data_IF_409994770692
#
_entry.id   IF_409994770692
#
_cell.length_a   1.000
_cell.length_b   1.000
_cell.length_c   1.000
_cell.angle_alpha   90.00
_cell.angle_beta   90.00
_cell.angle_gamma   90.00
#
_symmetry.space_group_name_H-M   'P 1'
#
loop_
_entity.id
_entity.type
_entity.pdbx_description
1 polymer ?
#
# COMPACT_ATOMS: atom_id res chain seq x y z
N UNK A 1 6.90 -30.91 15.13
CA UNK A 1 6.09 -30.12 14.06
C UNK A 1 4.71 -30.88 13.90
N UNK A 2 5.04 -32.27 13.93
CA UNK A 2 3.66 -32.94 13.85
C UNK A 2 2.59 -32.48 14.93
N UNK A 3 2.56 -32.33 16.24
CA UNK A 3 1.46 -31.74 16.92
C UNK A 3 1.11 -30.63 16.41
N UNK A 4 1.50 -29.71 15.73
CA UNK A 4 1.22 -28.53 15.43
C UNK A 4 0.50 -28.19 13.84
N UNK A 5 0.80 -29.40 13.63
CA UNK A 5 0.22 -29.58 12.04
C UNK A 5 -1.14 -29.99 12.67
N UNK A 6 -1.52 -31.57 13.26
CA UNK A 6 -2.31 -32.15 13.92
C UNK A 6 -3.42 -30.84 14.58
N UNK A 7 -3.22 -29.88 15.41
CA UNK A 7 -3.75 -28.65 15.68
C UNK A 7 -4.02 -27.94 14.20
N UNK A 8 -3.61 -27.56 13.78
CA UNK A 8 -3.69 -26.60 12.82
C UNK A 8 -4.71 -27.36 11.71
N UNK A 9 -4.31 -28.43 11.42
CA UNK A 9 -5.71 -29.11 10.63
C UNK A 9 -6.99 -29.43 11.72
N UNK A 10 -7.19 -29.41 12.54
CA UNK A 10 -8.40 -29.57 13.86
C UNK A 10 -9.04 -28.29 13.66
N UNK A 11 -7.69 -27.12 13.78
CA UNK A 11 -8.75 -25.99 13.86
C UNK A 11 -9.25 -25.36 12.53
N UNK A 12 -8.70 -25.82 11.68
CA UNK A 12 -9.45 -25.26 9.99
C UNK A 12 -10.67 -26.39 9.69
N UNK A 13 -10.56 -27.45 10.26
CA UNK A 13 -11.98 -28.15 10.56
C UNK A 13 -13.03 -27.40 10.78
N UNK A 14 -12.86 -26.90 12.12
CA UNK A 14 -13.76 -26.25 12.90
C UNK A 14 -14.20 -25.24 12.40
N UNK A 15 -13.63 -24.12 11.26
CA UNK A 15 -14.00 -23.16 10.24
C UNK A 15 -13.06 -21.94 11.07
N UNK A 16 -11.77 -22.05 11.18
CA UNK A 16 -11.21 -20.59 11.92
C UNK A 16 -10.94 -20.79 10.34
N UNK A 17 -10.71 -19.53 10.00
CA UNK A 17 -10.50 -19.11 8.71
C UNK A 17 -9.13 -18.69 8.93
N UNK A 18 -8.79 -18.11 9.46
CA UNK A 18 -6.84 -17.75 9.28
C UNK A 18 -6.23 -19.51 9.29
N UNK A 19 -6.47 -20.39 10.01
CA UNK A 19 -6.40 -21.74 10.08
C UNK A 19 -6.01 -22.20 8.98
N UNK A 20 -7.77 -22.37 8.47
CA UNK A 20 -7.40 -22.65 6.81
C UNK A 20 -7.01 -22.17 5.64
N UNK A 21 -6.42 -20.84 5.90
CA UNK A 21 -5.72 -20.08 5.11
C UNK A 21 -4.43 -20.96 4.73
N UNK A 22 -3.84 -20.99 6.38
CA UNK A 22 -2.38 -21.15 6.90
C UNK A 22 -2.62 -22.95 6.09
N UNK A 23 -3.44 -23.62 6.66
CA UNK A 23 -3.17 -25.11 5.76
C UNK A 23 -3.08 -24.77 4.82
N UNK A 24 -4.15 -23.76 3.72
CA UNK A 24 -3.93 -24.51 2.78
C UNK A 24 -2.34 -23.84 1.68
N UNK A 25 -2.07 -23.05 2.62
CA UNK A 25 -0.39 -22.63 1.75
C UNK A 25 0.31 -23.71 1.85
N UNK A 26 0.44 -24.16 3.01
CA UNK A 26 0.78 -25.66 3.54
C UNK A 26 1.24 -27.15 2.63
N UNK A 27 0.12 -27.11 2.44
CA UNK A 27 -0.61 -28.31 1.30
C UNK A 27 -0.11 -27.46 -0.30
N UNK A 28 -0.07 -26.42 -0.27
CA UNK A 28 0.09 -25.75 -1.52
C UNK A 28 1.96 -25.91 -2.19
N UNK A 29 2.78 -25.64 -1.04
CA UNK A 29 3.87 -26.10 -1.21
C UNK A 29 4.88 -27.35 -0.45
N UNK A 30 3.82 -27.97 0.45
CA UNK A 30 4.27 -29.18 0.44
C UNK A 30 5.06 -29.41 2.00
N UNK A 31 4.53 -28.27 2.75
CA UNK A 31 5.29 -28.14 4.62
C UNK A 31 5.07 -29.14 4.98
N UNK A 32 3.81 -29.88 4.99
CA UNK A 32 3.57 -31.28 5.83
C UNK A 32 4.65 -32.15 5.86
N UNK A 33 4.90 -32.78 7.09
CA UNK A 33 5.76 -33.56 7.55
C UNK A 33 5.51 -34.89 6.42
N UNK A 34 4.42 -35.43 6.07
CA UNK A 34 3.72 -36.42 5.34
C UNK A 34 2.87 -36.41 4.21
N UNK A 35 2.92 -34.92 3.73
CA UNK A 35 2.19 -34.55 2.77
C UNK A 35 3.19 -34.06 2.05
N UNK A 36 2.57 -34.88 0.06
CA UNK A 36 3.17 -34.26 -0.77
C UNK A 36 2.21 -32.93 -1.22
N UNK A 37 2.56 -31.86 -1.95
CA UNK A 37 1.37 -31.16 -2.54
C UNK A 37 0.39 -31.41 -3.10
N UNK A 38 -0.68 -31.04 -2.49
CA UNK A 38 -2.23 -30.89 -2.58
C UNK A 38 -2.78 -29.75 -3.18
N UNK A 39 -2.64 -29.60 -4.58
CA UNK A 39 -3.42 -28.20 -5.16
C UNK A 39 -5.22 -28.61 -4.96
N UNK A 40 -5.20 -29.70 -5.04
CA UNK A 40 -6.60 -29.63 -5.22
C UNK A 40 -7.48 -29.24 -4.02
N UNK A 41 -6.75 -30.19 -2.60
CA UNK A 41 -7.25 -29.92 -1.22
C UNK A 41 -7.03 -28.31 -0.73
N UNK A 42 -5.71 -27.49 -1.72
CA UNK A 42 -6.11 -26.27 -1.27
C UNK A 42 -6.17 -25.30 -1.62
N UNK A 43 -7.28 -25.90 -3.22
CA UNK A 43 -7.39 -24.51 -3.80
C UNK A 43 -9.24 -24.72 -3.49
N UNK A 44 -9.42 -26.26 -3.09
CA UNK A 44 -11.34 -25.76 -2.21
C UNK A 44 -11.28 -25.42 -1.08
N UNK A 45 -10.28 -25.57 0.07
CA UNK A 45 -10.14 -24.70 1.25
C UNK A 45 -9.82 -23.22 0.94
N UNK A 46 -9.33 -22.80 0.01
CA UNK A 46 -9.45 -21.23 -0.10
C UNK A 46 -10.73 -20.62 -0.96
N UNK A 47 -11.13 -21.89 -1.84
CA UNK A 47 -12.67 -21.44 -1.87
C UNK A 47 -13.91 -22.02 -0.60
N UNK A 48 -13.75 -22.52 0.12
CA UNK A 48 -14.58 -22.91 0.83
C UNK A 48 -13.96 -21.59 2.28
N UNK A 49 -13.13 -20.72 2.64
CA UNK A 49 -12.93 -19.66 2.98
C UNK A 49 -13.53 -18.42 2.10
N UNK A 50 -12.70 -18.21 1.21
CA UNK A 50 -13.85 -16.93 0.43
C UNK A 50 -15.81 -17.15 1.09
N UNK A 51 -16.08 -18.26 0.52
CA UNK A 51 -17.76 -18.36 0.73
C UNK A 51 -18.00 -18.56 1.94
N UNK A 52 -17.42 -18.49 3.32
CA UNK A 52 -17.58 -18.62 4.34
C UNK A 52 -17.23 -17.74 5.26
N UNK A 53 -15.98 -16.96 4.83
CA UNK A 53 -15.33 -16.11 5.61
C UNK A 53 -15.57 -14.75 5.33
N UNK A 54 -15.94 -14.59 3.83
CA UNK A 54 -14.84 -13.48 2.97
C UNK A 54 -13.87 -13.54 2.71
N UNK A 55 -12.45 -14.59 2.93
CA UNK A 55 -11.76 -13.94 3.50
C UNK A 55 -10.98 -13.52 2.11
N UNK A 56 -10.50 -12.47 2.53
CA UNK A 56 -9.46 -11.70 1.23
C UNK A 56 -8.20 -12.06 0.85
N UNK A 57 -7.30 -12.80 1.53
CA UNK A 57 -5.86 -13.60 1.42
C UNK A 57 -6.16 -14.93 0.36
N UNK A 58 -7.65 -15.46 0.85
CA UNK A 58 -7.65 -16.60 -0.08
C UNK A 58 -8.33 -16.18 -1.42
N UNK A 59 -9.25 -14.99 -1.31
CA UNK A 59 -9.61 -14.74 -3.08
C UNK A 59 -8.41 -14.00 -3.58
N UNK A 60 -7.52 -13.34 -2.86
CA UNK A 60 -6.28 -13.13 -3.75
C UNK A 60 -5.18 -13.81 -4.05
N UNK A 61 -5.30 -15.04 -2.82
CA UNK A 61 -4.01 -16.25 -3.52
C UNK A 61 -5.43 -17.44 -4.85
N UNK A 62 -6.64 -17.22 -4.88
CA UNK A 62 -7.33 -17.73 -5.94
C UNK A 62 -6.84 -16.67 -7.12
N UNK A 63 -7.18 -15.52 -7.50
CA UNK A 63 -6.78 -14.64 -8.13
C UNK A 63 -5.92 -15.29 -8.73
N UNK A 64 -4.58 -14.62 -7.85
CA UNK A 64 -2.99 -15.00 -8.57
C UNK A 64 -3.32 -16.01 -9.40
N UNK A 65 -3.62 -17.27 -8.87
CA UNK A 65 -3.08 -18.50 -9.02
C UNK A 65 -3.69 -18.81 -10.48
N UNK A 66 -5.57 -18.26 -10.92
CA UNK A 66 -5.91 -18.45 -11.76
C UNK A 66 -5.41 -17.66 -13.15
N UNK A 67 -4.96 -16.23 -12.73
CA UNK A 67 -3.70 -15.55 -13.69
C UNK A 67 -2.61 -16.25 -14.14
N UNK A 68 -2.20 -17.04 -13.23
CA UNK A 68 -1.20 -17.29 -13.71
C UNK A 68 -1.19 -18.57 -14.38
N UNK A 69 -2.51 -19.79 -14.07
CA UNK A 69 -2.76 -20.80 -14.14
C UNK A 69 -1.50 -21.96 -13.52
N UNK A 70 -1.76 -21.77 -12.27
CA UNK A 70 -0.25 -22.14 -11.63
C UNK A 70 -1.17 -23.20 -10.47
N UNK A 71 -0.64 -23.98 -9.73
CA UNK A 71 -1.12 -24.57 -8.46
C UNK A 71 -2.73 -25.12 -8.81
N UNK A 72 -2.25 -25.70 -9.80
CA UNK A 72 -3.57 -26.84 -10.45
C UNK A 72 -5.10 -25.68 -10.48
N UNK A 73 -4.94 -24.57 -10.57
CA UNK A 73 -5.82 -23.83 -11.33
C UNK A 73 -5.60 -23.60 -12.81
N UNK A 74 -6.75 -23.72 -13.58
CA UNK A 74 -6.94 -23.08 -15.03
C UNK A 74 -6.80 -21.75 -14.80
N UNK A 75 -6.12 -21.68 -16.21
CA UNK A 75 -5.18 -20.29 -16.57
C UNK A 75 -6.86 -19.68 -16.96
N UNK A 76 -7.46 -18.52 -16.06
CA UNK A 76 -8.72 -17.99 -16.55
C UNK A 76 -8.81 -16.23 -16.43
N UNK A 77 -8.06 -15.57 -16.79
CA UNK A 77 -7.89 -14.18 -16.29
C UNK A 77 -9.18 -13.34 -16.62
N UNK A 78 -10.52 -13.48 -17.13
CA UNK A 78 -11.66 -13.05 -16.59
C UNK A 78 -12.10 -13.34 -15.35
N UNK A 79 -12.11 -14.72 -14.83
CA UNK A 79 -12.44 -14.82 -13.34
C UNK A 79 -11.61 -14.20 -12.53
N UNK A 80 -10.32 -14.34 -12.84
CA UNK A 80 -9.15 -13.63 -12.01
C UNK A 80 -9.63 -11.84 -11.79
N UNK A 81 -9.83 -11.24 -13.05
CA UNK A 81 -9.88 -10.07 -12.95
C UNK A 81 -11.01 -9.70 -12.04
N UNK A 82 -12.61 -10.97 -11.97
CA UNK A 82 -13.80 -10.19 -11.50
C UNK A 82 -13.33 -10.63 -9.74
N UNK A 83 -12.42 -11.47 -9.50
CA UNK A 83 -11.78 -11.85 -7.66
C UNK A 83 -10.81 -10.05 -7.44
N UNK A 84 -9.84 -10.31 -8.57
CA UNK A 84 -9.08 -8.70 -8.32
C UNK A 84 -10.09 -7.51 -8.24
N UNK A 85 -11.17 -7.44 -8.91
CA UNK A 85 -11.82 -6.01 -8.89
C UNK A 85 -13.28 -6.41 -7.39
N UNK A 86 -13.47 -7.49 -7.31
CA UNK A 86 -13.73 -8.00 -6.05
C UNK A 86 -13.03 -7.05 -4.41
N UNK A 87 -12.15 -7.87 -5.41
CA UNK A 87 -11.13 -7.19 -3.75
C UNK A 87 -10.89 -5.21 -3.98
N UNK A 88 -10.00 -5.19 -4.70
CA UNK A 88 -10.29 -3.69 -5.26
C UNK A 88 -11.04 -2.82 -4.28
N UNK A 89 -12.29 -3.14 -4.44
CA UNK A 89 -13.99 -2.32 -4.30
C UNK A 89 -13.80 -2.17 -2.50
N UNK A 90 -13.50 -3.62 -1.81
CA UNK A 90 -13.71 -3.69 -0.31
C UNK A 90 -12.03 -3.08 0.21
N UNK A 91 -10.98 -3.48 0.05
CA UNK A 91 -9.85 -3.05 0.53
C UNK A 91 -9.76 -1.45 0.84
N UNK A 92 -10.09 -0.36 0.02
CA UNK A 92 -10.57 0.76 0.69
C UNK A 92 -11.29 0.73 1.69
N UNK A 93 -12.59 0.38 1.73
CA UNK A 93 -13.68 0.78 2.70
C UNK A 93 -13.24 0.14 3.84
N UNK A 94 -12.56 -1.26 4.11
CA UNK A 94 -12.34 -1.66 5.49
C UNK A 94 -10.51 -0.67 5.62
N UNK A 95 -9.97 0.03 5.06
CA UNK A 95 -9.01 0.84 5.76
C UNK A 95 -9.60 1.96 6.02
N UNK A 96 -10.74 2.80 5.70
CA UNK A 96 -10.96 3.49 6.34
C UNK A 96 -11.64 3.32 7.73
N UNK A 97 -12.72 2.24 7.80
CA UNK A 97 -12.90 2.16 8.88
C UNK A 97 -12.06 1.56 9.76
N UNK A 98 -10.69 0.81 9.41
CA UNK A 98 -9.47 0.64 10.16
C UNK A 98 -8.78 2.13 10.64
N UNK A 99 -9.03 2.58 9.86
CA UNK A 99 -7.82 4.54 9.86
C UNK A 99 -7.79 4.98 11.28
N UNK A 100 -8.75 4.33 12.08
CA UNK A 100 -8.70 4.92 13.42
C UNK A 100 -7.69 3.87 14.01
N UNK A 101 -7.64 3.23 13.45
CA UNK A 101 -5.85 2.30 13.73
C UNK A 101 -5.03 2.84 13.83
N UNK A 102 -4.06 3.29 14.73
CA UNK A 102 -2.63 3.52 13.96
C UNK A 102 -1.69 2.38 13.35
N UNK A 103 -2.10 2.32 11.84
CA UNK A 103 -1.04 1.33 11.50
C UNK A 103 -0.03 1.90 10.58
N UNK A 104 1.62 1.55 10.77
CA UNK A 104 2.46 1.58 10.34
C UNK A 104 1.97 1.27 8.94
N UNK A 105 3.07 1.73 7.79
CA UNK A 105 3.34 1.66 6.51
C UNK A 105 3.68 0.81 6.34
N UNK A 106 3.43 -0.65 5.89
CA UNK A 106 4.02 -1.96 5.76
C UNK A 106 5.03 -1.54 4.03
N UNK A 107 6.71 -1.61 4.82
CA UNK A 107 7.45 -1.20 3.30
C UNK A 107 8.05 -2.89 2.49
N UNK A 108 7.58 -2.82 1.43
CA UNK A 108 7.99 -3.88 0.42
C UNK A 108 9.12 -3.95 -0.15
N UNK A 109 10.15 -4.20 0.93
CA UNK A 109 11.59 -4.87 0.87
C UNK A 109 11.36 -5.71 0.77
N UNK A 110 12.54 -6.58 -0.49
CA UNK A 110 12.77 -7.66 -0.74
C UNK A 110 14.30 -8.10 0.37
N UNK A 111 14.20 -8.92 0.41
CA UNK A 111 15.15 -9.19 1.51
C UNK A 111 16.64 -9.74 0.83
N UNK A 112 16.69 -9.77 -0.47
CA UNK A 112 17.67 -10.36 -1.29
C UNK A 112 17.99 -8.98 -1.84
N UNK A 113 17.82 -7.62 -1.56
CA UNK A 113 18.07 -6.27 -1.94
C UNK A 113 18.70 -5.69 -0.48
N UNK A 114 20.06 -5.68 -0.52
CA UNK A 114 20.95 -5.19 0.63
C UNK A 114 20.54 -3.92 0.94
N UNK A 115 21.06 -3.08 -0.50
CA UNK A 115 20.49 -1.97 -0.19
C UNK A 115 19.56 -1.23 0.45
N UNK A 116 18.60 -1.76 0.17
CA UNK A 116 16.81 -1.62 0.38
C UNK A 116 16.81 -1.84 1.92
N UNK A 117 17.54 -2.74 2.07
CA UNK A 117 17.43 -3.09 3.71
C UNK A 117 18.47 -2.47 4.61
N UNK A 118 19.57 -1.62 4.00
CA UNK A 118 20.18 -1.05 4.29
C UNK A 118 19.30 0.59 5.00
N UNK A 119 18.67 0.93 4.18
CA UNK A 119 17.63 2.05 4.39
C UNK A 119 16.20 1.80 4.91
N UNK A 120 15.93 0.78 5.55
CA UNK A 120 15.02 0.67 6.92
C UNK A 120 15.92 0.73 8.12
N UNK A 121 15.13 1.57 8.72
CA UNK A 121 15.49 2.36 10.30
C UNK A 121 14.75 2.59 11.37
N UNK A 122 15.58 2.58 12.31
CA UNK A 122 14.48 2.61 13.25
C UNK A 122 14.97 3.52 14.35
N UNK A 123 14.25 4.37 15.56
CA UNK A 123 14.67 5.64 16.01
C UNK A 123 16.10 5.48 16.83
N UNK A 124 16.56 3.87 17.33
CA UNK A 124 17.78 3.91 17.82
C UNK A 124 18.80 3.75 16.78
N UNK A 125 18.52 3.64 15.62
CA UNK A 125 19.60 3.73 14.74
C UNK A 125 20.34 4.63 14.39
N UNK A 126 21.62 4.58 13.99
CA UNK A 126 22.61 5.99 13.65
C UNK A 126 22.41 6.21 12.39
N UNK A 127 21.56 5.73 11.45
CA UNK A 127 21.08 6.73 10.27
C UNK A 127 19.60 7.17 10.70
N UNK A 128 19.15 6.64 11.32
CA UNK A 128 17.76 7.83 12.21
C UNK A 128 18.65 8.87 12.28
N UNK A 129 19.52 8.76 13.55
CA UNK A 129 19.87 9.76 14.58
C UNK A 129 20.90 10.82 13.69
N UNK A 130 21.29 10.63 12.16
CA UNK A 130 21.89 11.51 11.09
C UNK A 130 20.81 12.20 10.43
N UNK A 131 19.91 11.34 10.06
CA UNK A 131 18.79 11.93 9.23
C UNK A 131 18.47 12.88 10.34
N UNK A 132 17.90 12.50 11.23
CA UNK A 132 17.68 13.41 12.36
C UNK A 132 18.25 14.85 12.45
N UNK A 133 19.59 14.81 12.53
CA UNK A 133 20.49 15.85 12.53
C UNK A 133 20.51 16.62 11.61
N UNK A 134 20.72 16.04 10.12
CA UNK A 134 20.41 16.79 9.28
C UNK A 134 19.08 17.54 8.84
N UNK A 135 18.21 16.93 9.23
CA UNK A 135 16.93 17.66 9.54
C UNK A 135 16.82 18.71 10.45
N UNK A 136 17.06 18.88 11.63
CA UNK A 136 17.42 20.19 12.36
C UNK A 136 18.21 21.37 12.06
N UNK A 137 19.01 20.92 11.22
CA UNK A 137 20.44 21.82 10.30
C UNK A 137 19.47 22.35 9.34
N UNK A 138 18.45 21.96 8.66
CA UNK A 138 17.47 22.83 7.50
C UNK A 138 17.70 21.98 6.69
N UNK A 139 18.12 20.69 6.26
CA UNK A 139 18.54 20.04 4.98
C UNK A 139 17.40 19.49 4.59
N UNK A 140 17.16 20.07 3.32
CA UNK A 140 15.43 19.82 2.18
C UNK A 140 15.35 18.46 2.82
N UNK A 141 16.18 17.62 2.02
CA UNK A 141 16.07 15.56 1.79
C UNK A 141 15.65 15.45 3.10
N UNK A 142 16.36 15.89 4.34
CA UNK A 142 16.24 15.30 5.57
C UNK A 142 15.04 15.67 6.26
N UNK A 143 14.69 16.53 6.01
CA UNK A 143 12.97 17.07 6.21
C UNK A 143 12.37 16.13 6.25
N UNK A 144 12.35 16.20 4.61
CA UNK A 144 11.14 15.19 3.60
C UNK A 144 11.21 13.81 4.29
N UNK A 145 12.57 13.11 4.60
CA UNK A 145 12.42 11.75 5.06
C UNK A 145 12.21 11.85 6.26
N UNK A 146 12.18 13.10 6.86
CA UNK A 146 11.97 12.76 8.55
C UNK A 146 9.89 12.69 8.31
N UNK A 147 9.38 13.59 7.25
CA UNK A 147 7.90 13.81 7.30
C UNK A 147 7.37 12.26 6.83
N UNK A 148 8.26 11.88 5.88
CA UNK A 148 7.43 10.53 5.52
C UNK A 148 8.27 9.35 6.25
N UNK A 149 9.09 9.06 7.11
CA UNK A 149 9.35 8.35 8.12
C UNK A 149 8.03 8.13 9.27
N UNK A 150 7.66 9.93 9.75
CA UNK A 150 6.71 9.93 11.19
C UNK A 150 5.40 10.24 10.66
N UNK A 151 4.80 10.08 9.64
CA UNK A 151 3.73 10.60 8.70
C UNK A 151 3.36 9.18 8.39
N UNK A 152 3.79 8.83 7.89
CA UNK A 152 3.34 6.87 7.83
C UNK A 152 3.60 5.86 8.21
N UNK A 153 4.78 6.36 9.31
CA UNK A 153 5.48 5.38 9.93
C UNK A 153 6.17 4.07 9.22
N UNK A 154 6.88 4.80 7.96
CA UNK A 154 7.68 4.00 7.08
C UNK A 154 8.87 3.28 8.19
N UNK A 155 9.65 2.28 7.39
CA UNK A 155 10.75 1.70 7.72
C UNK A 155 10.97 1.47 9.25
N UNK A 156 9.79 0.62 9.77
CA UNK A 156 9.81 -0.05 11.08
C UNK A 156 9.73 1.46 12.13
N UNK A 157 9.26 2.86 11.80
CA UNK A 157 9.15 3.85 13.06
C UNK A 157 7.50 3.94 13.27
N UNK A 158 7.36 4.11 14.17
CA UNK A 158 6.21 4.54 15.03
C UNK A 158 5.65 5.74 14.32
N UNK A 159 4.42 5.63 13.72
CA UNK A 159 3.66 6.53 13.21
C UNK A 159 3.38 7.88 13.98
N UNK A 160 3.85 9.16 14.10
CA UNK A 160 3.29 10.55 14.43
C UNK A 160 2.26 11.53 13.43
N UNK A 161 1.60 11.35 13.10
CA UNK A 161 1.23 12.18 12.48
C UNK A 161 1.22 13.95 12.23
N UNK A 162 0.97 14.27 13.53
CA UNK A 162 1.29 15.90 13.95
C UNK A 162 2.63 15.75 13.86
N UNK A 163 3.80 15.12 14.09
CA UNK A 163 5.25 15.82 14.25
C UNK A 163 5.52 15.69 12.47
N UNK A 164 5.00 14.80 11.49
CA UNK A 164 5.26 14.28 10.53
C UNK A 164 4.55 15.92 10.03
N UNK A 165 3.52 15.78 10.07
CA UNK A 165 2.89 17.25 9.09
C UNK A 165 3.60 18.15 9.39
N UNK A 166 4.44 18.64 10.40
CA UNK A 166 5.19 19.87 11.04
C UNK A 166 5.90 19.97 10.14
N UNK A 167 6.64 18.33 9.85
CA UNK A 167 8.09 17.88 8.71
C UNK A 167 7.75 18.74 7.65
N UNK A 168 6.39 18.15 6.92
CA UNK A 168 6.01 18.50 5.60
C UNK A 168 5.72 20.22 5.41
N UNK A 169 5.36 20.49 6.60
CA UNK A 169 4.93 22.30 6.69
C UNK A 169 5.45 23.04 6.19
N UNK A 170 7.42 22.56 7.69
CA UNK A 170 8.66 23.38 7.32
C UNK A 170 9.01 22.80 6.03
N UNK A 171 8.84 21.86 5.49
CA UNK A 171 9.42 21.40 3.99
C UNK A 171 8.86 22.22 2.74
N UNK A 172 7.51 22.73 3.06
CA UNK A 172 6.72 23.39 2.20
C UNK A 172 7.10 24.61 2.08
N UNK A 173 7.20 25.63 3.52
CA UNK A 173 7.48 26.66 3.59
C UNK A 173 8.63 27.24 3.52
N UNK A 174 9.91 26.55 3.75
CA UNK A 174 11.47 27.14 4.14
C UNK A 174 12.27 26.53 2.96
N UNK A 175 11.54 25.32 2.18
CA UNK A 175 12.69 24.78 1.19
C UNK A 175 11.88 25.45 -0.32
N UNK A 176 10.74 25.89 -0.30
CA UNK A 176 10.01 26.58 -1.41
C UNK A 176 10.26 25.78 -2.67
N UNK A 177 10.25 24.38 -2.21
CA UNK A 177 10.14 23.49 -3.38
C UNK A 177 8.29 22.78 -3.22
N UNK A 178 8.30 23.29 -4.87
CA UNK A 178 6.84 23.05 -5.14
C UNK A 178 6.35 21.39 -4.96
N UNK A 179 7.40 20.70 -5.02
CA UNK A 179 7.53 18.65 -4.63
C UNK A 179 6.89 19.09 -3.13
N UNK A 180 7.59 19.49 -2.41
CA UNK A 180 7.21 19.83 -0.59
C UNK A 180 5.45 20.20 -0.41
N UNK A 181 5.86 21.55 -1.00
CA UNK A 181 4.47 22.33 -1.15
C UNK A 181 3.26 21.37 -1.88
N UNK A 182 3.50 20.17 -2.61
CA UNK A 182 2.42 19.87 -3.19
C UNK A 182 2.13 18.42 -2.01
N UNK A 183 3.47 17.82 -1.62
CA UNK A 183 2.76 16.46 -0.38
C UNK A 183 2.50 17.00 0.57
N UNK A 184 2.88 18.23 1.21
CA UNK A 184 2.18 19.14 2.29
C UNK A 184 0.38 19.22 2.05
N UNK A 185 0.14 19.95 1.04
CA UNK A 185 -0.85 20.01 -0.33
C UNK A 185 -1.92 18.67 0.18
N UNK A 186 -1.24 18.10 -0.55
CA UNK A 186 -2.09 16.48 -0.22
C UNK A 186 -2.60 15.61 0.49
N UNK A 187 -1.56 16.39 1.58
CA UNK A 187 -2.04 15.63 3.29
C UNK A 187 -3.08 15.99 3.67
N UNK A 188 -3.46 17.58 3.75
CA UNK A 188 -4.35 18.60 4.16
C UNK A 188 -5.13 18.13 3.42
N UNK A 189 -5.60 17.89 2.40
CA UNK A 189 -6.74 17.82 1.44
C UNK A 189 -6.99 15.86 2.41
N UNK A 190 -6.08 15.31 1.89
CA UNK A 190 -6.63 13.72 2.26
C UNK A 190 -7.23 13.87 3.72
N UNK A 191 -6.52 14.89 4.85
CA UNK A 191 -6.44 14.51 6.10
C UNK A 191 -7.84 15.42 6.69
N UNK A 192 -8.64 15.54 5.11
CA UNK A 192 -10.30 16.58 5.74
C UNK A 192 -9.98 17.85 6.42
N UNK A 193 -8.37 18.53 6.28
CA UNK A 193 -7.89 19.68 6.72
C UNK A 193 -8.43 20.69 5.22
N UNK A 194 -9.90 21.47 5.01
CA UNK A 194 -10.70 21.55 3.71
C UNK A 194 -10.12 23.29 3.48
N UNK A 195 -8.82 23.67 4.73
CA UNK A 195 -8.64 25.22 4.00
C UNK A 195 -7.58 25.63 3.03
N UNK A 196 -7.04 24.52 2.71
CA UNK A 196 -5.62 24.63 1.97
C UNK A 196 -5.63 23.97 0.48
N UNK A 197 -7.03 24.00 -0.31
CA UNK A 197 -6.88 23.72 -1.57
C UNK A 197 -6.38 24.56 -2.51
N UNK A 198 -5.94 25.93 -2.06
CA UNK A 198 -5.13 27.04 -2.90
C UNK A 198 -3.72 26.28 -2.79
N UNK A 199 -3.20 26.25 -2.21
CA UNK A 199 -1.47 25.87 -1.87
C UNK A 199 -1.51 24.63 -2.41
N UNK A 200 -2.33 23.98 -2.41
CA UNK A 200 -2.17 22.57 -3.50
C UNK A 200 -2.05 22.68 -5.16
N UNK A 201 -3.42 23.44 -5.56
CA UNK A 201 -3.00 24.34 -7.26
C UNK A 201 -1.93 24.91 -7.27
N UNK A 202 -1.43 25.60 -6.09
CA UNK A 202 -0.26 26.34 -6.59
C UNK A 202 1.23 25.68 -6.58
N UNK A 203 1.27 24.77 -5.65
CA UNK A 203 2.07 24.03 -5.34
C UNK A 203 2.06 22.91 -6.60
N UNK A 204 1.13 22.49 -7.14
CA UNK A 204 0.93 21.73 -8.34
C UNK A 204 1.45 21.93 -9.87
N UNK A 205 0.97 23.44 -9.96
CA UNK A 205 1.23 24.65 -10.92
C UNK A 205 3.01 25.05 -11.01
N UNK A 206 3.42 25.46 -9.96
CA UNK A 206 4.67 26.24 -9.83
C UNK A 206 6.07 25.38 -9.72
N UNK A 207 5.53 23.52 -9.59
CA UNK A 207 6.34 22.80 -9.81
C UNK A 207 7.52 22.68 -10.85
N UNK A 208 8.62 22.23 -10.50
CA UNK A 208 9.55 21.60 -12.11
C UNK A 208 8.85 20.59 -12.81
N UNK A 209 9.08 20.98 -13.80
CA UNK A 209 8.16 19.82 -15.00
C UNK A 209 8.59 18.93 -15.02
N UNK A 210 9.52 18.72 -14.36
CA UNK A 210 10.40 16.66 -13.57
C UNK A 210 9.26 16.32 -12.70
N UNK A 211 8.82 17.30 -11.84
CA UNK A 211 8.34 16.98 -10.57
C UNK A 211 6.86 17.22 -11.12
N UNK A 212 6.12 17.70 -11.77
CA UNK A 212 4.94 17.42 -12.19
C UNK A 212 4.62 16.60 -13.04
N UNK A 213 5.88 15.69 -13.63
CA UNK A 213 5.81 14.30 -14.32
C UNK A 213 5.88 13.47 -13.42
N UNK A 214 5.60 13.32 -12.06
CA UNK A 214 6.01 12.10 -10.93
C UNK A 214 4.64 11.21 -11.04
N UNK A 215 4.71 10.18 -11.18
CA UNK A 215 3.19 9.40 -11.09
C UNK A 215 2.08 9.85 -10.01
N UNK A 216 2.87 9.94 -8.49
CA UNK A 216 1.75 10.23 -7.72
C UNK A 216 1.42 11.66 -7.47
N UNK A 217 1.90 12.74 -8.21
CA UNK A 217 1.70 13.45 -8.61
C UNK A 217 0.37 14.13 -9.83
N UNK A 218 0.95 13.26 -10.89
CA UNK A 218 0.16 12.88 -12.05
C UNK A 218 -1.81 12.40 -11.03
N UNK A 219 -1.73 11.21 -10.39
CA UNK A 219 -2.94 11.01 -9.84
C UNK A 219 -3.29 12.34 -9.22
N UNK A 220 -2.65 12.56 -8.09
CA UNK A 220 -2.96 13.76 -6.85
C UNK A 220 -4.16 15.02 -8.04
N UNK A 221 -3.27 15.22 -9.44
CA UNK A 221 -4.06 16.00 -10.31
C UNK A 221 -5.34 15.24 -10.80
N UNK A 222 -4.93 14.23 -11.55
CA UNK A 222 -6.69 13.29 -11.53
C UNK A 222 -7.76 13.45 -10.61
N UNK A 223 -7.14 12.84 -9.10
CA UNK A 223 -8.18 13.47 -8.17
C UNK A 223 -8.93 14.35 -7.70
N UNK A 224 -7.80 15.47 -7.83
CA UNK A 224 -8.46 16.57 -7.68
C UNK A 224 -9.49 16.83 -8.32
N UNK A 225 -9.14 16.90 -10.14
CA UNK A 225 -9.84 17.24 -11.23
C UNK A 225 -11.41 16.74 -11.03
N UNK A 226 -11.56 14.93 -10.62
CA UNK A 226 -12.44 14.50 -10.28
C UNK A 226 -13.57 14.91 -9.02
N UNK A 227 -12.77 15.09 -8.01
CA UNK A 227 -13.33 15.46 -6.83
C UNK A 227 -13.88 16.76 -6.58
N UNK A 228 -12.77 18.00 -7.08
CA UNK A 228 -13.37 19.35 -6.93
C UNK A 228 -13.79 19.74 -8.26
N UNK A 229 -12.93 19.64 -9.62
CA UNK A 229 -13.17 20.60 -10.32
C UNK A 229 -14.18 20.10 -11.29
N UNK A 230 -14.94 18.65 -10.95
CA UNK A 230 -16.09 18.11 -12.10
C UNK A 230 -14.85 17.37 -13.08
N UNK A 231 -14.26 17.59 -13.58
CA UNK A 231 -13.63 17.33 -15.16
C UNK A 231 -13.18 16.01 -14.73
N UNK A 232 -13.94 15.53 -15.31
CA UNK A 232 -13.54 13.61 -15.60
C UNK A 232 -12.60 13.64 -16.50
N UNK A 233 -13.16 14.24 -17.83
CA UNK A 233 -11.75 14.08 -18.94
C UNK A 233 -10.51 14.22 -18.64
N UNK A 234 -10.42 15.20 -17.73
CA UNK A 234 -9.21 15.64 -17.06
C UNK A 234 -8.29 14.54 -16.00
N UNK A 235 -9.04 14.15 -15.51
CA UNK A 235 -9.03 13.32 -14.83
C UNK A 235 -8.62 11.82 -14.97
N UNK A 236 -9.15 11.56 -16.29
CA UNK A 236 -8.67 10.11 -16.74
C UNK A 236 -7.67 10.24 -17.41
N UNK A 237 -7.50 11.41 -18.54
CA UNK A 237 -6.08 12.03 -18.61
C UNK A 237 -4.70 12.00 -17.56
N UNK A 238 -4.94 12.29 -16.71
CA UNK A 238 -3.59 12.51 -15.78
C UNK A 238 -3.79 10.94 -14.93
N UNK A 239 -4.73 9.90 -14.44
CA UNK A 239 -4.44 9.24 -14.51
C UNK A 239 -3.90 7.99 -15.30
N UNK A 240 -4.10 8.01 -16.50
CA UNK A 240 -3.36 7.36 -17.41
C UNK A 240 -2.51 7.55 -17.54
N UNK A 241 -1.62 9.19 -18.15
CA UNK A 241 -0.56 9.33 -17.49
C UNK A 241 0.40 8.97 -16.12
N UNK A 242 -0.11 8.83 -15.22
CA UNK A 242 0.48 8.26 -14.05
C UNK A 242 0.39 6.98 -14.30
N UNK A 243 -0.52 6.24 -14.62
CA UNK A 243 -0.46 4.60 -14.74
C UNK A 243 0.86 4.50 -16.01
N UNK A 244 0.75 5.30 -16.64
CA UNK A 244 1.96 4.66 -18.08
C UNK A 244 3.30 4.47 -17.74
N UNK A 245 3.62 5.65 -16.14
CA UNK A 245 4.87 5.81 -15.23
C UNK A 245 4.36 4.81 -14.38
N UNK A 246 3.84 3.74 -13.95
CA UNK A 246 3.87 2.69 -12.90
C UNK A 246 3.19 3.18 -11.90
N UNK A 247 1.94 3.94 -11.95
CA UNK A 247 1.09 4.74 -10.68
C UNK A 247 0.03 3.74 -10.66
N UNK A 248 0.50 2.87 -9.41
CA UNK A 248 -0.69 1.99 -8.94
C UNK A 248 -1.63 2.45 -8.37
N UNK A 249 -1.72 3.50 -8.09
CA UNK A 249 -3.22 5.06 -7.60
C UNK A 249 -3.66 5.04 -8.93
N UNK A 250 -3.16 5.25 -9.34
CA UNK A 250 -3.60 5.31 -11.11
C UNK A 250 -4.26 4.50 -11.45
N UNK A 251 -3.98 3.52 -11.58
CA UNK A 251 -4.62 1.80 -12.13
C UNK A 251 -5.91 1.62 -11.38
N UNK A 252 -5.78 2.40 -9.70
CA UNK A 252 -6.92 2.20 -9.23
C UNK A 252 -8.07 2.99 -9.67
N UNK A 253 -7.43 4.33 -9.49
CA UNK A 253 -8.58 5.45 -9.98
C UNK A 253 -9.28 5.58 -11.06
N UNK A 254 -8.88 4.75 -11.99
CA UNK A 254 -9.12 4.25 -13.64
C UNK A 254 -9.93 3.36 -13.49
N UNK A 255 -9.83 1.97 -12.91
CA UNK A 255 -10.60 1.36 -12.59
C UNK A 255 -12.32 1.34 -11.81
#
# INVERSE_FOLDING_TARGET
MDQSAALLNASACLGHCSAKFLLSAMLSYGLQSDRHMDFTESNALLLENVLRCRHQLSLLALATKHYLGSDGAEANRELSLAYFFHLARRTPSEKDELANEEYNRVDMVRLTDENRVKEVTHAEDDLFQWISHQAGRGVPWAKRKMADLLYWGSSGMQRNVQEGLSYFKKAADEDGSAGAAHDYGMLLIKGGHGSHRVRVREGLQGAPAHQRARPATLTSLGWYAERHEGDMAKAIDLYKRAAALGGHDAVYNLG
#
